data_IF_432601152198
#
_entry.id   IF_432601152198
#
_cell.length_a   1.000
_cell.length_b   1.000
_cell.length_c   1.000
_cell.angle_alpha   90.00
_cell.angle_beta   90.00
_cell.angle_gamma   90.00
#
_symmetry.space_group_name_H-M   'P 1'
#
loop_
_entity.id
_entity.type
_entity.pdbx_description
1 polymer ?
#
# COMPACT_ATOMS: atom_id res chain seq x y z
N UNK A 1 52.41 -31.66 28.13
CA UNK A 1 52.38 -31.33 26.27
C UNK A 1 50.25 -32.07 26.49
N UNK A 2 49.62 -31.18 26.05
CA UNK A 2 48.30 -31.64 25.04
C UNK A 2 47.81 -30.14 25.12
N UNK A 3 48.07 -29.52 24.17
CA UNK A 3 46.92 -28.26 23.35
C UNK A 3 45.11 -28.77 23.18
N UNK A 4 44.67 -27.92 23.52
CA UNK A 4 43.52 -27.83 23.39
C UNK A 4 43.10 -26.64 22.01
N UNK A 5 42.48 -27.39 20.94
CA UNK A 5 42.01 -26.38 20.20
C UNK A 5 40.67 -26.38 20.08
N UNK A 6 40.46 -24.92 19.62
CA UNK A 6 39.66 -24.06 19.91
C UNK A 6 38.16 -24.33 18.65
N UNK A 7 37.34 -24.11 18.74
CA UNK A 7 36.08 -24.66 18.03
C UNK A 7 35.12 -23.42 18.08
N UNK A 8 35.04 -22.05 17.53
CA UNK A 8 34.32 -21.41 17.46
C UNK A 8 33.44 -21.64 15.90
N UNK A 9 32.29 -21.67 16.41
CA UNK A 9 31.17 -21.82 15.20
C UNK A 9 30.55 -20.57 14.74
N UNK A 10 30.93 -19.65 13.77
CA UNK A 10 30.52 -18.79 13.04
C UNK A 10 29.04 -18.92 12.59
N UNK A 11 27.72 -18.37 12.94
CA UNK A 11 27.12 -18.58 12.84
C UNK A 11 26.87 -17.03 11.67
N UNK A 12 26.93 -17.79 10.59
CA UNK A 12 26.79 -16.46 9.43
C UNK A 12 25.39 -16.67 8.87
N UNK A 13 24.72 -15.16 9.38
CA UNK A 13 23.87 -14.71 9.05
C UNK A 13 23.66 -14.44 7.88
N UNK A 14 22.59 -15.60 6.93
CA UNK A 14 22.57 -14.55 5.14
C UNK A 14 21.45 -14.28 5.44
N UNK A 15 21.83 -12.56 5.11
CA UNK A 15 21.08 -11.65 4.89
C UNK A 15 20.75 -11.84 3.07
N UNK A 16 19.33 -12.61 3.27
CA UNK A 16 18.73 -12.72 1.62
C UNK A 16 18.70 -11.68 0.49
N UNK A 17 19.24 -11.69 -0.56
CA UNK A 17 19.20 -10.61 -1.41
C UNK A 17 17.99 -9.72 -1.76
N UNK A 18 18.14 -8.98 -1.58
CA UNK A 18 17.09 -7.66 -2.07
C UNK A 18 16.36 -8.18 -3.77
N UNK A 19 16.96 -8.63 -4.38
CA UNK A 19 16.70 -9.38 -5.58
C UNK A 19 14.91 -10.18 -5.51
N UNK A 20 15.17 -10.89 -4.43
CA UNK A 20 14.33 -12.17 -4.14
C UNK A 20 12.63 -11.28 -3.58
N UNK A 21 13.02 -10.02 -2.66
CA UNK A 21 11.85 -9.40 -2.59
C UNK A 21 10.89 -8.78 -3.89
N UNK A 22 11.74 -8.51 -4.89
CA UNK A 22 11.22 -7.53 -6.25
C UNK A 22 10.13 -8.92 -6.81
N UNK A 23 10.34 -10.21 -6.40
CA UNK A 23 9.76 -11.18 -7.66
C UNK A 23 8.19 -11.41 -7.20
N UNK A 24 8.01 -11.80 -5.92
CA UNK A 24 6.77 -11.41 -5.29
C UNK A 24 5.68 -10.48 -6.00
N UNK A 25 5.98 -9.05 -6.25
CA UNK A 25 5.55 -7.99 -6.82
C UNK A 25 5.24 -7.60 -8.08
N UNK A 26 6.24 -8.54 -9.18
CA UNK A 26 6.30 -8.41 -10.25
C UNK A 26 5.19 -8.61 -11.18
N UNK A 27 4.07 -9.28 -10.13
CA UNK A 27 2.58 -9.41 -11.05
C UNK A 27 1.57 -8.68 -10.79
N UNK A 28 2.03 -7.98 -9.35
CA UNK A 28 0.95 -6.88 -9.19
C UNK A 28 1.53 -5.56 -9.99
N UNK A 29 -0.28 -5.54 -10.49
CA UNK A 29 -0.11 -4.49 -11.45
C UNK A 29 -1.00 -3.50 -10.69
N UNK A 30 -0.78 -1.99 -10.67
CA UNK A 30 -2.12 -1.52 -10.27
C UNK A 30 -3.17 -1.70 -11.39
N UNK A 31 -4.40 -1.43 -10.89
CA UNK A 31 -5.65 -1.56 -11.02
C UNK A 31 -6.00 -0.46 -12.57
N UNK A 32 -7.13 -0.52 -13.08
CA UNK A 32 -7.17 0.59 -14.54
C UNK A 32 -8.16 1.69 -13.73
N UNK A 33 -7.82 2.79 -15.12
CA UNK A 33 -8.45 3.98 -14.49
C UNK A 33 -9.87 3.92 -14.25
N UNK A 34 -10.57 4.79 -13.38
CA UNK A 34 -11.63 4.26 -12.47
C UNK A 34 -11.69 3.21 -11.33
N UNK A 35 -11.09 2.26 -11.93
CA UNK A 35 -11.30 0.75 -10.64
C UNK A 35 -11.21 1.40 -9.38
N UNK A 36 -11.69 0.89 -8.40
CA UNK A 36 -11.65 1.26 -6.30
C UNK A 36 -12.04 -0.20 -5.93
N UNK A 37 -11.54 0.12 -4.83
CA UNK A 37 -11.78 -0.93 -3.53
C UNK A 37 -11.49 -0.16 -2.20
N UNK A 38 -12.98 -0.41 -1.75
CA UNK A 38 -13.52 0.23 -0.09
C UNK A 38 -13.54 -0.90 0.73
N UNK A 39 -12.52 -0.90 1.80
CA UNK A 39 -12.31 -1.40 3.21
C UNK A 39 -12.93 -0.73 3.71
N UNK A 40 -13.21 -1.90 4.94
CA UNK A 40 -14.00 -1.53 6.59
C UNK A 40 -11.99 -1.43 7.59
N UNK A 41 -11.84 -0.52 7.90
CA UNK A 41 -10.26 -0.63 8.86
C UNK A 41 -10.73 -0.78 10.38
N UNK A 42 -10.17 -1.63 11.13
CA UNK A 42 -10.26 -1.16 12.80
C UNK A 42 -8.99 -1.72 13.02
N UNK A 43 -8.29 -0.41 13.76
CA UNK A 43 -7.05 -0.80 14.67
C UNK A 43 -7.20 -0.67 15.84
N UNK A 44 -6.80 -1.44 16.74
CA UNK A 44 -7.03 -1.20 18.28
C UNK A 44 -7.86 -1.46 18.59
N UNK A 45 -8.38 -2.10 18.18
CA UNK A 45 -10.21 -2.45 18.64
C UNK A 45 -11.22 -1.12 18.61
N UNK A 46 -10.16 0.07 18.18
CA UNK A 46 -10.87 1.77 18.25
C UNK A 46 -12.16 1.62 17.64
N UNK A 47 -12.66 2.53 17.40
CA UNK A 47 -13.82 2.77 16.28
C UNK A 47 -13.36 2.32 14.43
N UNK A 48 -13.88 1.89 13.87
CA UNK A 48 -14.19 1.81 12.59
C UNK A 48 -13.76 2.90 11.94
N UNK A 49 -12.96 2.81 10.65
CA UNK A 49 -12.39 3.73 9.41
C UNK A 49 -13.14 3.18 8.01
N UNK A 50 -13.09 4.06 6.90
CA UNK A 50 -13.01 3.31 6.19
C UNK A 50 -12.08 3.95 5.30
N UNK A 51 -11.35 2.87 4.23
CA UNK A 51 -10.47 3.45 3.77
C UNK A 51 -10.70 2.87 2.08
N UNK A 52 -10.70 4.08 0.89
CA UNK A 52 -11.17 3.43 -0.13
C UNK A 52 -10.05 3.63 -0.92
N UNK A 53 -9.23 2.70 -2.07
CA UNK A 53 -8.26 2.95 -2.55
C UNK A 53 -8.90 3.19 -4.79
N UNK A 54 -8.52 4.09 -5.23
CA UNK A 54 -9.00 4.19 -6.46
C UNK A 54 -7.97 4.21 -7.36
N UNK A 55 -8.01 3.93 -8.47
CA UNK A 55 -6.99 4.76 -9.48
C UNK A 55 -8.05 6.00 -10.62
N UNK A 56 -7.92 7.54 -10.62
CA UNK A 56 -8.64 8.27 -10.82
C UNK A 56 -8.56 9.13 -11.94
N UNK A 57 -7.24 8.79 -12.74
CA UNK A 57 -6.64 9.02 -13.47
C UNK A 57 -5.38 8.74 -13.91
N UNK A 58 -5.26 9.42 -15.33
CA UNK A 58 -3.97 8.98 -15.89
C UNK A 58 -3.09 10.04 -16.68
N UNK A 59 -1.67 10.43 -16.69
CA UNK A 59 -1.35 11.33 -17.43
C UNK A 59 0.29 11.11 -18.13
N UNK A 60 0.34 11.39 -19.06
CA UNK A 60 1.87 11.30 -19.65
C UNK A 60 2.62 11.93 -19.14
N UNK A 61 4.09 12.01 -18.45
CA UNK A 61 5.10 12.25 -17.69
C UNK A 61 6.36 11.99 -18.30
N UNK A 62 7.52 13.02 -19.24
CA UNK A 62 8.40 12.33 -19.70
C UNK A 62 8.26 10.92 -20.67
N UNK A 63 7.54 11.11 -21.45
CA UNK A 63 6.93 9.49 -22.26
C UNK A 63 6.44 8.06 -21.48
N UNK A 64 6.45 8.32 -20.12
CA UNK A 64 5.90 7.31 -19.76
C UNK A 64 3.95 7.34 -19.08
N UNK A 65 3.51 6.52 -19.12
CA UNK A 65 2.56 6.74 -18.61
C UNK A 65 2.60 6.40 -16.99
N UNK A 66 1.48 7.52 -16.53
CA UNK A 66 1.33 7.86 -14.82
C UNK A 66 0.32 7.58 -14.33
N UNK A 67 -0.02 7.09 -13.65
CA UNK A 67 -1.44 6.78 -13.26
C UNK A 67 -1.46 7.42 -11.67
N UNK A 68 -3.00 8.22 -11.15
CA UNK A 68 -3.21 8.74 -10.25
C UNK A 68 -4.09 8.13 -9.11
N UNK A 69 -3.19 7.55 -8.11
CA UNK A 69 -3.71 6.46 -7.11
C UNK A 69 -4.25 7.26 -5.67
N UNK A 70 -5.44 7.36 -5.48
CA UNK A 70 -5.71 7.93 -4.58
C UNK A 70 -6.39 7.29 -3.02
N UNK A 71 -6.12 7.47 -2.09
CA UNK A 71 -6.42 6.95 -1.00
C UNK A 71 -7.59 7.95 -0.05
N UNK A 72 -9.04 7.43 0.33
CA UNK A 72 -9.78 8.49 0.80
C UNK A 72 -9.97 7.58 2.14
N UNK A 73 -9.80 8.23 3.30
CA UNK A 73 -9.87 7.69 4.40
C UNK A 73 -11.30 8.70 5.18
N UNK A 74 -12.10 7.77 5.72
CA UNK A 74 -13.37 8.19 6.15
C UNK A 74 -13.58 7.89 7.77
N UNK A 75 -13.72 8.53 8.88
CA UNK A 75 -13.57 7.80 10.37
C UNK A 75 -14.91 8.57 10.87
N UNK A 76 -14.97 8.29 12.46
CA UNK A 76 -16.02 9.35 13.06
C UNK A 76 -15.37 10.48 13.51
N UNK A 77 -14.46 11.22 13.45
CA UNK A 77 -13.79 12.14 13.80
C UNK A 77 -13.72 12.83 12.34
N UNK A 78 -13.66 13.96 12.57
CA UNK A 78 -13.19 14.98 11.11
C UNK A 78 -11.81 14.49 10.77
N UNK A 79 -11.00 15.18 11.93
CA UNK A 79 -9.51 14.56 11.79
C UNK A 79 -9.04 13.24 11.16
N UNK A 80 -10.01 12.52 11.21
CA UNK A 80 -9.59 11.10 10.48
C UNK A 80 -9.71 11.05 9.05
N UNK A 81 -10.27 12.24 8.71
CA UNK A 81 -10.93 12.48 7.27
C UNK A 81 -9.92 12.77 6.40
N UNK A 82 -9.56 12.00 5.37
CA UNK A 82 -8.29 12.38 4.95
C UNK A 82 -8.16 11.99 3.43
N UNK A 83 -8.03 12.55 1.95
CA UNK A 83 -7.76 11.99 1.06
C UNK A 83 -5.75 11.80 0.47
N UNK A 84 -5.17 11.62 0.14
CA UNK A 84 -4.17 11.35 -0.27
C UNK A 84 -4.20 10.49 -1.87
N UNK A 85 -3.58 11.40 -2.50
CA UNK A 85 -3.32 11.12 -4.10
C UNK A 85 -1.97 10.78 -4.55
N UNK A 86 -1.57 9.99 -5.20
CA UNK A 86 -0.09 9.67 -5.81
C UNK A 86 -0.02 9.89 -7.30
N UNK A 87 0.99 10.47 -7.90
CA UNK A 87 0.97 10.25 -9.44
C UNK A 87 2.20 9.23 -9.38
N UNK A 88 2.11 7.93 -10.10
CA UNK A 88 2.77 7.09 -9.40
C UNK A 88 3.01 5.91 -11.48
N UNK A 89 4.04 5.42 -11.16
CA UNK A 89 4.26 4.58 -12.27
C UNK A 89 2.92 3.48 -12.79
N UNK A 90 2.91 3.02 -11.50
CA UNK A 90 1.78 1.66 -11.82
C UNK A 90 2.01 0.62 -10.89
N UNK A 91 3.19 0.72 -10.09
CA UNK A 91 3.31 -0.68 -9.39
C UNK A 91 4.36 -0.30 -8.07
N UNK A 92 3.58 -0.88 -6.97
CA UNK A 92 3.78 -0.88 -5.66
C UNK A 92 5.51 -0.72 -5.35
N UNK A 93 6.53 -1.41 -6.35
CA UNK A 93 8.03 -1.45 -6.85
C UNK A 93 8.51 -0.26 -6.75
N UNK A 94 7.88 0.88 -7.68
CA UNK A 94 8.34 1.76 -8.54
C UNK A 94 7.80 3.16 -6.87
N UNK A 95 7.64 3.02 -6.11
CA UNK A 95 7.32 4.10 -5.06
C UNK A 95 8.84 5.05 -5.02
N UNK A 96 9.67 4.59 -5.72
CA UNK A 96 10.88 5.65 -5.72
C UNK A 96 10.94 6.44 -6.95
N UNK A 97 9.46 6.27 -8.31
CA UNK A 97 9.27 7.08 -8.99
C UNK A 97 8.07 7.79 -8.94
N UNK A 98 7.50 7.95 -7.75
CA UNK A 98 6.23 9.19 -7.21
C UNK A 98 6.88 10.50 -7.70
N UNK A 99 6.18 10.97 -8.73
CA UNK A 99 6.40 12.29 -9.35
C UNK A 99 5.81 13.25 -8.40
N UNK A 100 4.49 13.44 -7.95
CA UNK A 100 3.37 14.22 -7.13
C UNK A 100 2.85 13.51 -6.04
N UNK A 101 2.45 14.59 -4.87
CA UNK A 101 1.82 14.18 -3.93
C UNK A 101 0.77 14.95 -3.73
N UNK A 102 -0.88 14.58 -3.56
CA UNK A 102 -1.79 15.25 -3.17
C UNK A 102 -2.58 15.68 -2.35
N UNK A 103 -2.37 16.20 -0.77
CA UNK A 103 -2.64 15.66 0.39
C UNK A 103 -3.93 16.71 0.76
N UNK A 104 -5.11 16.01 1.29
CA UNK A 104 -6.36 17.18 1.61
C UNK A 104 -6.72 16.49 2.87
N UNK A 105 -6.64 17.39 4.48
CA UNK A 105 -7.05 16.83 5.56
C UNK A 105 -8.17 17.20 5.56
N UNK A 106 -9.33 16.49 5.73
CA UNK A 106 -10.98 16.96 5.73
C UNK A 106 -11.70 17.92 5.31
N UNK A 107 -11.79 19.16 5.55
CA UNK A 107 -12.55 20.25 4.67
C UNK A 107 -11.30 20.95 4.25
N UNK A 108 -10.41 21.31 4.53
CA UNK A 108 -9.04 21.83 4.19
C UNK A 108 -8.61 22.20 3.02
N UNK A 109 -8.18 23.11 2.20
CA UNK A 109 -7.39 23.16 0.86
C UNK A 109 -6.53 22.12 0.88
N UNK A 110 -6.95 21.46 -0.45
CA UNK A 110 -5.74 20.29 -0.85
C UNK A 110 -4.47 21.29 -1.08
N UNK A 111 -3.09 20.68 -0.53
CA UNK A 111 -2.11 20.81 -0.70
C UNK A 111 -0.83 19.87 -1.67
N UNK A 112 -0.75 20.36 -2.77
CA UNK A 112 0.61 19.56 -3.17
C UNK A 112 1.55 19.79 -3.04
N UNK A 113 2.37 18.62 -3.35
CA UNK A 113 3.77 18.50 -3.14
C UNK A 113 4.62 17.54 -4.45
N UNK A 114 5.42 18.62 -5.41
CA UNK A 114 6.00 18.23 -6.46
C UNK A 114 7.45 18.95 -6.82
N UNK A 115 7.96 18.50 -7.90
CA UNK A 115 9.26 19.07 -8.37
C UNK A 115 11.00 18.62 -7.10
N UNK A 116 11.24 19.99 -6.84
CA UNK A 116 12.45 19.69 -5.95
C UNK A 116 11.92 19.22 -4.60
N UNK A 117 11.03 19.09 -3.94
CA UNK A 117 10.61 19.03 -2.76
C UNK A 117 9.89 17.40 -2.52
N UNK A 118 9.14 17.08 -3.95
CA UNK A 118 9.45 15.37 -3.84
C UNK A 118 10.94 14.77 -4.15
N UNK A 119 11.89 15.62 -4.71
CA UNK A 119 13.05 15.00 -4.91
C UNK A 119 13.42 14.42 -3.76
N UNK A 120 13.51 15.23 -2.52
CA UNK A 120 14.19 15.66 -0.73
C UNK A 120 13.64 14.27 -0.51
N UNK A 121 11.88 14.21 -0.67
CA UNK A 121 11.50 12.98 0.08
C UNK A 121 11.30 11.53 -0.37
N UNK A 122 11.36 11.63 -1.82
CA UNK A 122 11.81 10.10 -2.83
C UNK A 122 12.65 9.41 -1.72
N UNK A 123 13.57 9.39 -1.08
CA UNK A 123 15.02 8.74 -0.26
C UNK A 123 14.38 8.56 0.84
N UNK A 124 13.01 9.05 1.50
CA UNK A 124 12.96 8.90 2.66
C UNK A 124 11.29 7.92 2.50
N UNK A 125 11.05 7.94 1.50
CA UNK A 125 9.26 7.00 0.91
C UNK A 125 9.84 5.69 0.70
N UNK A 126 11.10 5.47 0.00
CA UNK A 126 12.03 4.12 -0.26
C UNK A 126 11.75 3.24 1.21
N UNK A 127 12.67 4.30 2.02
CA UNK A 127 13.00 3.59 3.34
C UNK A 127 11.99 3.40 4.13
N UNK A 128 10.82 4.10 4.21
CA UNK A 128 9.66 4.08 5.06
C UNK A 128 8.40 3.56 3.94
N UNK A 129 8.86 2.70 3.21
CA UNK A 129 7.50 2.24 2.32
C UNK A 129 6.98 0.98 2.94
N UNK A 130 5.90 0.49 3.31
CA UNK A 130 5.38 -0.46 4.17
C UNK A 130 5.57 -1.40 3.12
N UNK A 131 5.33 -1.00 2.14
CA UNK A 131 5.36 -2.51 0.81
C UNK A 131 7.05 -2.51 0.10
N UNK A 132 8.23 -1.98 0.85
CA UNK A 132 9.71 -2.32 0.41
C UNK A 132 9.82 -3.55 0.73
N UNK A 133 9.30 -3.97 2.26
CA UNK A 133 9.30 -5.14 2.82
C UNK A 133 7.98 -6.22 2.60
N UNK A 134 7.00 -6.11 1.68
CA UNK A 134 5.56 -6.61 1.75
C UNK A 134 5.95 -8.28 1.39
N UNK A 135 6.84 -8.60 0.96
CA UNK A 135 7.25 -10.10 0.51
C UNK A 135 7.92 -10.71 1.92
N UNK A 136 8.66 -10.10 2.00
CA UNK A 136 9.60 -10.62 3.28
C UNK A 136 8.96 -11.28 4.17
N UNK A 137 9.45 -12.21 4.88
CA UNK A 137 9.03 -13.47 5.86
C UNK A 137 7.55 -13.48 5.23
N UNK A 138 7.11 -13.48 4.29
CA UNK A 138 5.94 -13.80 3.55
C UNK A 138 5.61 -15.32 2.70
N UNK A 139 4.62 -16.14 3.67
CA UNK A 139 4.56 -17.61 3.21
C UNK A 139 3.06 -17.59 2.30
N UNK A 140 2.93 -18.38 1.14
CA UNK A 140 1.39 -18.91 0.91
C UNK A 140 1.38 -20.49 1.83
N UNK A 141 -0.19 -19.96 2.49
CA UNK A 141 -0.66 -20.94 3.75
C UNK A 141 -1.99 -21.54 2.55
N UNK A 142 -2.26 -21.34 1.75
CA UNK A 142 -3.17 -22.18 0.65
C UNK A 142 -4.14 -21.32 0.07
N UNK A 143 -5.36 -21.77 -0.12
CA UNK A 143 -6.57 -21.08 -0.77
C UNK A 143 -7.73 -21.92 0.26
N UNK A 144 -8.40 -20.87 0.72
CA UNK A 144 -9.58 -20.90 1.52
C UNK A 144 -11.27 -19.90 1.49
N UNK A 145 -12.29 -20.18 1.62
CA UNK A 145 -13.07 -19.40 1.23
C UNK A 145 -13.36 -18.55 2.71
N UNK A 146 -13.41 -17.09 2.19
CA UNK A 146 -13.27 -16.13 2.55
C UNK A 146 -14.93 -15.28 2.71
N UNK A 147 -15.83 -15.13 3.79
CA UNK A 147 -16.61 -14.07 3.69
C UNK A 147 -16.53 -12.68 4.38
N UNK A 148 -16.82 -11.81 3.53
CA UNK A 148 -16.37 -10.16 4.11
C UNK A 148 -18.15 -9.07 3.54
N UNK A 149 -17.92 -8.15 3.88
CA UNK A 149 -19.35 -7.75 3.33
C UNK A 149 -20.15 -7.41 1.96
N UNK A 150 -18.02 -7.48 0.98
CA UNK A 150 -18.24 -7.12 -0.24
C UNK A 150 -18.64 -8.86 -0.75
N UNK A 151 -19.06 -10.05 0.20
CA UNK A 151 -19.42 -11.33 -0.76
C UNK A 151 -18.61 -12.23 -0.19
N UNK A 152 -18.54 -13.62 -0.84
CA UNK A 152 -17.85 -14.47 -0.11
C UNK A 152 -16.40 -14.97 -1.57
N UNK A 153 -15.42 -14.90 -0.79
CA UNK A 153 -14.48 -15.58 -2.26
C UNK A 153 -13.70 -16.29 -1.89
N UNK A 154 -13.34 -17.07 -2.70
CA UNK A 154 -11.73 -17.58 -2.63
C UNK A 154 -10.58 -17.69 -2.86
N UNK A 155 -10.18 -17.36 -1.84
CA UNK A 155 -8.89 -16.40 -1.47
C UNK A 155 -7.70 -17.03 -0.97
N UNK A 156 -6.41 -16.71 -1.54
CA UNK A 156 -5.22 -16.98 -1.21
C UNK A 156 -4.71 -16.18 -0.09
N UNK A 157 -4.56 -17.54 1.20
CA UNK A 157 -3.51 -16.76 2.49
C UNK A 157 -2.35 -16.89 2.60
N UNK A 158 -2.01 -15.37 2.46
CA UNK A 158 -0.58 -15.35 3.20
C UNK A 158 -0.11 -14.65 4.47
N UNK A 159 0.77 -15.60 4.89
CA UNK A 159 0.68 -15.31 6.37
C UNK A 159 2.55 -14.47 6.56
N UNK A 160 2.39 -13.54 7.30
CA UNK A 160 3.78 -12.73 7.12
C UNK A 160 4.50 -13.06 9.08
N UNK A 161 5.52 -13.55 8.84
CA UNK A 161 6.05 -14.22 10.73
C UNK A 161 6.64 -12.89 10.82
N UNK A 162 7.24 -11.88 9.86
CA UNK A 162 7.85 -10.56 10.52
C UNK A 162 6.69 -9.72 11.07
N UNK A 163 5.81 -9.71 10.86
CA UNK A 163 4.78 -8.87 11.45
C UNK A 163 3.76 -9.43 12.19
N UNK A 164 3.52 -10.85 12.00
CA UNK A 164 2.23 -11.95 13.02
C UNK A 164 0.85 -11.20 12.24
N UNK A 165 1.38 -11.44 10.79
CA UNK A 165 -0.02 -10.74 10.00
C UNK A 165 -0.64 -11.91 8.92
N UNK A 166 -1.80 -12.24 8.85
CA UNK A 166 -2.46 -12.62 7.56
C UNK A 166 -2.94 -12.13 6.36
N UNK A 167 -3.11 -11.96 5.09
CA UNK A 167 -3.39 -11.54 3.70
C UNK A 167 -3.70 -12.56 2.88
N UNK A 168 -5.21 -11.87 2.68
CA UNK A 168 -6.19 -12.77 1.68
C UNK A 168 -6.30 -11.90 0.65
N UNK A 169 -6.04 -12.44 -0.66
CA UNK A 169 -5.86 -11.86 -1.61
C UNK A 169 -6.99 -12.71 -3.32
N UNK A 170 -6.91 -12.32 -3.75
CA UNK A 170 -7.97 -12.97 -5.30
C UNK A 170 -7.13 -12.23 -6.41
N UNK A 171 -5.88 -12.62 -6.94
CA UNK A 171 -5.87 -12.57 -7.79
C UNK A 171 -7.20 -12.23 -9.25
N UNK A 172 -6.22 -11.02 -9.76
CA UNK A 172 -7.26 -10.57 -10.92
C UNK A 172 -8.27 -9.18 -10.51
N UNK A 173 -8.69 -9.06 -9.06
CA UNK A 173 -9.28 -8.15 -8.36
C UNK A 173 -8.47 -7.14 -8.65
N UNK A 174 -9.09 -6.39 -8.70
CA UNK A 174 -8.73 -4.43 -8.03
C UNK A 174 -8.06 -4.07 -6.70
N UNK A 175 -7.04 -3.87 -6.61
CA UNK A 175 -6.33 -4.23 -5.33
C UNK A 175 -6.32 -5.47 -4.14
N UNK A 176 -6.53 -6.07 -5.07
CA UNK A 176 -6.43 -7.60 -4.90
C UNK A 176 -6.56 -8.24 -3.47
N UNK A 177 -7.14 -7.61 -2.51
CA UNK A 177 -6.93 -8.10 -1.02
C UNK A 177 -8.80 -7.92 -0.62
N UNK A 178 -9.07 -8.95 -0.30
CA UNK A 178 -10.52 -9.71 0.44
C UNK A 178 -10.42 -9.08 2.00
N UNK A 179 -9.27 -9.37 2.65
CA UNK A 179 -8.90 -8.99 3.99
C UNK A 179 -7.78 -9.15 4.53
N UNK A 180 -6.77 -8.26 5.48
CA UNK A 180 -6.00 -8.20 6.23
C UNK A 180 -6.40 -8.71 7.63
N UNK A 181 -5.29 -9.13 8.67
CA UNK A 181 -6.07 -9.26 10.00
C UNK A 181 -4.17 -9.74 10.67
N UNK A 182 -3.61 -8.40 11.68
CA UNK A 182 -2.62 -8.57 12.02
C UNK A 182 -3.05 -8.94 14.03
N UNK A 183 -2.02 -8.46 14.54
CA UNK A 183 -2.95 -8.42 16.26
C UNK A 183 -3.37 -7.48 16.75
N UNK A 184 -3.35 -6.36 16.29
CA UNK A 184 -3.76 -5.34 16.87
C UNK A 184 -4.34 -4.09 15.49
N UNK A 185 -4.72 -5.34 13.97
CA UNK A 185 -5.35 -4.61 13.35
C UNK A 185 -6.52 -5.60 12.32
N UNK A 186 -7.64 -5.43 11.91
CA UNK A 186 -8.05 -6.32 10.54
C UNK A 186 -8.65 -5.02 9.65
N UNK A 187 -8.47 -5.36 8.14
CA UNK A 187 -9.08 -4.76 7.48
C UNK A 187 -10.09 -5.80 6.57
N UNK A 188 -11.27 -5.76 6.16
CA UNK A 188 -12.44 -6.33 5.17
C UNK A 188 -12.34 -5.65 4.48
N UNK A 189 -12.51 -5.93 2.93
CA UNK A 189 -13.35 -6.08 1.83
C UNK A 189 -14.61 -5.59 1.60
N UNK A 190 -15.03 -4.13 1.70
CA UNK A 190 -16.80 -3.52 2.31
C UNK A 190 -17.28 -3.35 0.32
N UNK A 191 -16.44 -2.75 -0.31
CA UNK A 191 -16.90 -2.46 -1.91
C UNK A 191 -15.98 -2.85 -2.61
N UNK A 192 -16.42 -3.13 -3.96
CA UNK A 192 -15.71 -2.51 -5.24
C UNK A 192 -16.22 -2.59 -6.27
N UNK A 193 -15.61 -1.82 -7.44
CA UNK A 193 -15.94 -1.17 -8.56
C UNK A 193 -15.26 -0.57 -9.00
N UNK A 194 -16.15 0.19 -10.50
CA UNK A 194 -15.43 1.24 -11.68
C UNK A 194 -15.65 2.24 -11.70
N UNK A 195 -16.22 3.13 -12.37
CA UNK A 195 -16.32 5.10 -12.34
C UNK A 195 -15.68 5.93 -11.32
N UNK A 196 -14.15 5.57 -10.79
CA UNK A 196 -13.87 6.31 -9.76
C UNK A 196 -13.41 7.85 -10.46
N UNK A 197 -13.75 8.39 -9.69
CA UNK A 197 -13.52 9.64 -9.99
C UNK A 197 -12.75 10.54 -8.88
N UNK A 198 -11.59 11.76 -8.96
CA UNK A 198 -11.17 11.85 -7.84
C UNK A 198 -12.01 12.67 -6.58
N UNK A 199 -11.76 12.34 -5.88
CA UNK A 199 -12.52 12.92 -4.04
C UNK A 199 -11.97 14.20 -4.03
N UNK A 200 -10.99 15.22 -4.73
CA UNK A 200 -10.30 16.32 -4.61
C UNK A 200 -11.09 17.18 -6.09
N UNK A 201 -12.40 18.18 -5.87
CA UNK A 201 -12.87 18.91 -6.83
C UNK A 201 -11.66 20.22 -7.24
N UNK A 202 -11.02 20.75 -6.27
CA UNK A 202 -10.13 22.11 -6.56
C UNK A 202 -8.99 22.54 -6.95
N UNK A 203 -8.56 23.32 -7.36
CA UNK A 203 -7.34 23.09 -7.40
C UNK A 203 -5.97 23.16 -5.51
N UNK A 204 -4.80 22.25 -6.23
CA UNK A 204 -4.42 21.68 -4.94
C UNK A 204 -3.37 23.34 -4.61
N UNK A 205 -3.25 23.84 -3.96
CA UNK A 205 -2.02 25.06 -3.42
C UNK A 205 -0.75 24.07 -3.31
N UNK A 206 0.39 25.11 -4.20
CA UNK A 206 1.29 23.93 -3.82
C UNK A 206 2.18 24.40 -2.63
N UNK A 207 2.88 23.53 -2.05
CA UNK A 207 3.46 23.54 -0.64
C UNK A 207 4.67 24.45 -1.00
N UNK A 208 4.91 25.39 -0.04
CA UNK A 208 5.94 26.50 0.16
C UNK A 208 6.01 28.00 -0.65
N UNK A 209 4.38 27.55 -1.62
CA UNK A 209 4.49 29.12 -2.23
C UNK A 209 3.11 29.61 -1.93
N UNK A 210 2.91 30.51 -2.06
CA UNK A 210 1.57 31.65 -1.62
C UNK A 210 0.47 30.74 -1.93
#
# INVERSE_FOLDING_TARGET
MRTSVAGALSLSLLAAPAAAQNECLKDVRMPEVGQWAEYQGVINKKDPYTVRYAVVGSEQREGKEMKWMEMRMTGKQKDQNMVYQVLTPGSPAEMDQVQEMVFKPGDKQAIKMSGMMMKMIRGQLKKSSALSDLCEGTTMMGAESVTVPAGTFKASRFHNSKHESDTWIVPGMAFFMVKSKGKDYEFTLAAAGDGAQSSISETAQEMGGP
#
